data_IF_380583697194
#
_entry.id   IF_380583697194
#
_cell.length_a   1.000
_cell.length_b   1.000
_cell.length_c   1.000
_cell.angle_alpha   90.00
_cell.angle_beta   90.00
_cell.angle_gamma   90.00
#
_symmetry.space_group_name_H-M   'P 1'
#
loop_
_entity.id
_entity.type
_entity.pdbx_description
1 polymer ?
#
# COMPACT_ATOMS: atom_id res chain seq x y z
N UNK A 1 54.66 47.36 -9.69
CA UNK A 1 53.31 47.77 -9.09
C UNK A 1 52.92 46.85 -9.36
N UNK A 2 52.25 46.11 -8.82
CA UNK A 2 51.14 44.88 -9.84
C UNK A 2 49.91 45.14 -8.84
N UNK A 3 49.40 45.37 -9.89
CA UNK A 3 48.04 45.82 -9.29
C UNK A 3 47.04 44.70 -8.90
N UNK A 4 46.94 43.95 -7.84
CA UNK A 4 46.04 42.93 -7.80
C UNK A 4 44.92 43.26 -8.61
N UNK A 5 44.30 42.41 -9.39
CA UNK A 5 43.07 42.63 -9.95
C UNK A 5 41.95 42.69 -8.99
N UNK A 6 40.86 43.51 -8.92
CA UNK A 6 40.05 43.53 -7.74
C UNK A 6 38.87 43.04 -8.24
N UNK A 7 38.65 41.75 -7.51
CA UNK A 7 37.07 40.80 -7.81
C UNK A 7 35.76 41.99 -8.18
N UNK A 8 34.95 42.05 -9.02
CA UNK A 8 34.43 42.77 -9.00
C UNK A 8 33.26 42.88 -8.12
N UNK A 9 32.99 43.49 -6.91
CA UNK A 9 32.48 44.17 -5.58
C UNK A 9 31.21 43.79 -5.61
N UNK A 10 30.45 43.46 -6.57
CA UNK A 10 29.20 43.62 -7.42
C UNK A 10 29.14 42.29 -8.20
N UNK A 11 28.39 41.14 -7.83
CA UNK A 11 28.10 39.86 -8.31
C UNK A 11 27.27 40.44 -9.86
N UNK A 12 28.40 39.69 -11.21
CA UNK A 12 27.42 39.45 -12.50
C UNK A 12 26.03 38.34 -12.79
N UNK A 13 25.35 38.49 -13.74
CA UNK A 13 24.52 38.15 -13.70
C UNK A 13 24.46 36.13 -13.69
N UNK A 14 25.70 35.87 -14.59
CA UNK A 14 25.96 33.96 -13.96
C UNK A 14 25.95 34.10 -12.69
N UNK A 15 26.81 34.72 -11.52
CA UNK A 15 26.81 34.65 -10.25
C UNK A 15 25.38 34.43 -9.51
N UNK A 16 24.44 35.54 -10.17
CA UNK A 16 23.24 36.10 -9.88
C UNK A 16 22.38 34.72 -10.04
N UNK A 17 22.03 33.98 -11.58
CA UNK A 17 21.80 32.79 -11.66
C UNK A 17 22.47 31.65 -10.94
N UNK A 18 23.81 31.23 -10.58
CA UNK A 18 24.01 30.25 -9.95
C UNK A 18 23.60 30.28 -8.80
N UNK A 19 23.65 31.19 -8.01
CA UNK A 19 23.36 31.65 -6.43
C UNK A 19 21.78 31.32 -6.58
N UNK A 20 20.74 31.78 -7.36
CA UNK A 20 19.31 31.37 -7.27
C UNK A 20 19.22 29.68 -7.59
N UNK A 21 20.01 29.04 -8.82
CA UNK A 21 19.55 27.71 -8.42
C UNK A 21 20.27 27.50 -7.26
N UNK A 22 21.19 27.15 -6.62
CA UNK A 22 21.57 27.01 -5.32
C UNK A 22 20.08 27.00 -4.09
N UNK A 23 20.08 28.68 -4.39
CA UNK A 23 19.11 28.56 -3.06
C UNK A 23 17.54 28.00 -3.42
N UNK A 24 17.35 28.17 -4.79
CA UNK A 24 15.58 27.67 -5.09
C UNK A 24 15.91 25.84 -4.95
N UNK A 25 16.96 25.53 -5.57
CA UNK A 25 17.00 24.31 -5.38
C UNK A 25 17.28 23.44 -4.12
N UNK A 26 17.99 23.94 -3.27
CA UNK A 26 18.33 23.59 -2.16
C UNK A 26 17.00 23.97 -1.03
N UNK A 27 16.13 25.15 -1.57
CA UNK A 27 14.40 25.36 -0.56
C UNK A 27 13.89 23.98 -1.05
N UNK A 28 13.33 23.59 -2.43
CA UNK A 28 12.97 22.68 -3.06
C UNK A 28 13.30 21.52 -2.98
N UNK A 29 14.70 21.04 -2.37
CA UNK A 29 15.05 19.62 -1.76
C UNK A 29 14.77 20.03 -0.24
N UNK A 30 14.28 20.63 0.54
CA UNK A 30 14.10 20.14 1.98
C UNK A 30 12.30 20.16 1.45
N UNK A 31 11.68 21.37 0.55
CA UNK A 31 10.09 20.69 0.26
C UNK A 31 9.44 19.64 -0.20
N UNK A 32 10.22 18.90 -0.92
CA UNK A 32 10.18 17.37 -1.45
C UNK A 32 10.28 16.58 -0.63
N UNK A 33 11.01 17.09 0.46
CA UNK A 33 11.71 15.81 1.72
C UNK A 33 10.34 15.65 3.12
N UNK A 34 10.03 16.86 2.80
CA UNK A 34 8.96 17.10 3.76
C UNK A 34 7.52 17.20 2.87
N UNK A 35 7.33 16.75 1.91
CA UNK A 35 6.08 16.94 0.71
C UNK A 35 6.06 15.25 0.75
N UNK A 36 7.29 14.51 0.64
CA UNK A 36 7.06 12.96 0.16
C UNK A 36 6.63 12.62 1.25
N UNK A 37 6.63 12.47 2.77
CA UNK A 37 5.91 11.11 3.61
C UNK A 37 4.40 12.10 3.99
N UNK A 38 4.40 13.36 3.75
CA UNK A 38 2.92 13.50 3.37
C UNK A 38 1.94 12.71 2.99
N UNK A 39 2.48 13.13 1.00
CA UNK A 39 1.87 12.33 0.37
C UNK A 39 1.45 10.95 0.61
N UNK A 40 3.14 10.62 1.22
CA UNK A 40 3.26 8.81 1.81
C UNK A 40 2.30 8.46 2.28
N UNK A 41 1.59 9.17 2.81
CA UNK A 41 0.77 8.95 4.55
C UNK A 41 -1.01 8.83 3.78
N UNK A 42 -0.95 9.58 2.98
CA UNK A 42 -2.10 9.38 2.49
C UNK A 42 -2.40 7.61 1.40
N UNK A 43 -1.13 7.36 1.40
CA UNK A 43 -1.36 5.51 -0.15
C UNK A 43 -1.30 4.42 1.29
N UNK A 44 -2.30 4.18 1.22
CA UNK A 44 -2.80 2.97 2.71
C UNK A 44 -1.64 1.91 2.28
N UNK A 45 -0.73 1.56 3.58
CA UNK A 45 -0.32 0.24 3.67
C UNK A 45 -1.22 -0.65 3.30
N UNK A 46 0.04 -1.82 2.19
CA UNK A 46 -1.02 -2.41 1.96
C UNK A 46 -0.64 -3.64 2.85
N UNK A 47 -1.79 -4.37 3.41
CA UNK A 47 -1.96 -5.34 4.16
C UNK A 47 -1.00 -6.51 3.52
N UNK A 48 -0.32 -7.19 4.63
CA UNK A 48 0.73 -7.64 4.42
C UNK A 48 0.73 -8.92 3.82
N UNK A 49 1.14 -9.34 3.00
CA UNK A 49 0.89 -10.47 2.11
C UNK A 49 1.97 -11.52 2.26
N UNK A 50 1.02 -12.25 3.64
CA UNK A 50 1.16 -13.74 3.64
C UNK A 50 1.17 -14.69 2.42
N UNK A 51 1.64 -15.94 2.21
CA UNK A 51 1.72 -16.65 1.06
C UNK A 51 0.88 -16.86 0.91
N UNK A 52 -0.05 -17.04 -0.35
CA UNK A 52 -1.22 -16.73 -1.16
C UNK A 52 -2.72 -17.61 -0.47
N UNK A 53 -2.61 -17.60 0.27
CA UNK A 53 -4.07 -18.60 1.16
C UNK A 53 -3.85 -16.99 2.66
N UNK A 54 -4.92 -17.03 2.95
CA UNK A 54 -5.88 -16.89 3.77
C UNK A 54 -6.55 -17.48 4.48
N UNK A 55 -7.23 -17.33 5.77
CA UNK A 55 -7.78 -17.74 6.41
C UNK A 55 -9.59 -17.20 6.02
N UNK A 56 -10.55 -17.76 5.37
CA UNK A 56 -11.63 -17.13 5.51
C UNK A 56 -12.53 -16.99 6.82
N UNK A 57 -13.43 -15.61 6.65
CA UNK A 57 -14.05 -15.06 8.04
C UNK A 57 -15.35 -14.94 7.88
N UNK A 58 -16.11 -15.34 9.24
CA UNK A 58 -17.37 -15.17 9.25
C UNK A 58 -18.09 -13.77 8.89
N UNK A 59 -19.20 -13.61 9.30
CA UNK A 59 -19.39 -11.98 8.86
C UNK A 59 -19.61 -11.16 9.81
N UNK A 60 -18.75 -11.79 11.24
CA UNK A 60 -18.27 -10.69 12.65
C UNK A 60 -17.00 -11.24 11.91
N UNK A 61 -16.22 -11.59 11.33
CA UNK A 61 -14.38 -11.84 11.57
C UNK A 61 -13.21 -12.47 12.16
N UNK A 62 -14.63 -13.50 12.57
CA UNK A 62 -14.21 -14.97 13.12
C UNK A 62 -13.62 -16.10 12.39
N UNK A 63 -12.35 -16.26 12.31
CA UNK A 63 -12.41 -17.64 11.44
C UNK A 63 -13.25 -18.77 11.27
N UNK A 64 -13.43 -19.30 10.26
CA UNK A 64 -14.26 -20.20 9.90
C UNK A 64 -13.61 -22.05 9.93
N UNK A 65 -14.24 -22.46 11.11
CA UNK A 65 -13.06 -23.67 11.33
C UNK A 65 -14.38 -24.75 10.76
N UNK A 66 -13.16 -25.68 9.73
CA UNK A 66 -13.61 -26.66 8.54
C UNK A 66 -15.26 -27.61 9.44
N UNK A 67 -14.87 -28.02 10.41
CA UNK A 67 -15.59 -28.38 11.25
C UNK A 67 -16.69 -28.01 11.70
N UNK A 68 -17.05 -27.09 12.11
CA UNK A 68 -17.93 -26.54 12.95
C UNK A 68 -18.76 -25.94 11.43
N UNK A 69 -18.20 -25.59 10.23
CA UNK A 69 -18.79 -25.12 9.41
C UNK A 69 -19.98 -26.21 8.18
N UNK A 70 -19.22 -27.46 8.21
CA UNK A 70 -19.77 -28.73 7.70
C UNK A 70 -21.16 -29.20 8.75
N UNK A 71 -20.39 -28.83 10.11
CA UNK A 71 -21.82 -29.32 11.10
C UNK A 71 -23.12 -28.78 10.86
N UNK A 72 -22.99 -27.62 10.57
CA UNK A 72 -23.97 -26.39 10.60
C UNK A 72 -24.37 -26.15 9.04
N UNK A 73 -24.07 -26.88 8.05
CA UNK A 73 -24.44 -26.42 5.96
C UNK A 73 -24.86 -28.34 5.69
N UNK A 74 -25.88 -27.74 4.82
CA UNK A 74 -26.03 -29.00 4.43
C UNK A 74 -25.14 -29.59 3.15
N UNK A 75 -25.33 -30.89 2.56
CA UNK A 75 -24.45 -30.99 1.49
C UNK A 75 -25.10 -29.96 0.26
N UNK A 76 -24.39 -29.31 -0.79
CA UNK A 76 -24.63 -28.86 -2.03
C UNK A 76 -25.17 -27.22 -1.28
N UNK A 77 -25.07 -27.24 -0.16
CA UNK A 77 -24.85 -25.30 0.19
C UNK A 77 -24.09 -24.81 -0.33
N UNK A 78 -24.01 -23.23 -0.24
CA UNK A 78 -23.55 -22.19 -0.77
C UNK A 78 -23.33 -21.07 -0.03
N UNK A 79 -22.44 -20.58 1.23
CA UNK A 79 -22.46 -19.84 1.54
C UNK A 79 -21.47 -18.52 1.76
N UNK A 80 -21.55 -17.17 1.85
CA UNK A 80 -20.51 -16.22 1.61
C UNK A 80 -19.71 -15.94 3.13
N UNK A 81 -18.31 -16.17 2.67
CA UNK A 81 -17.48 -15.87 3.79
C UNK A 81 -16.39 -14.85 3.06
N UNK A 82 -15.94 -13.97 4.06
CA UNK A 82 -15.02 -13.46 3.63
C UNK A 82 -13.89 -13.81 3.20
N UNK A 83 -13.18 -13.40 2.13
CA UNK A 83 -11.89 -14.44 1.46
C UNK A 83 -10.77 -13.32 0.84
N UNK A 84 -10.48 -13.68 0.07
CA UNK A 84 -9.03 -13.12 -0.37
C UNK A 84 -9.38 -11.52 -0.80
N UNK A 85 -8.46 -10.54 -0.11
CA UNK A 85 -9.11 -9.18 -0.20
C UNK A 85 -9.90 -8.62 0.53
N UNK A 86 -10.45 -9.30 1.26
CA UNK A 86 -12.02 -9.15 1.98
C UNK A 86 -12.91 -9.44 1.17
N UNK A 87 -13.12 -9.83 0.08
CA UNK A 87 -14.33 -10.26 -1.10
C UNK A 87 -14.82 -11.02 -1.09
N UNK A 88 -16.22 -10.99 -0.87
CA UNK A 88 -17.09 -12.39 -0.55
C UNK A 88 -16.91 -13.38 -1.25
N UNK A 89 -16.85 -14.31 -0.80
CA UNK A 89 -16.34 -15.88 -1.92
C UNK A 89 -17.60 -16.98 -1.05
N UNK A 90 -17.59 -17.31 -2.06
CA UNK A 90 -18.50 -18.56 -1.30
C UNK A 90 -17.96 -19.68 -1.24
N UNK A 91 -18.16 -20.26 0.06
CA UNK A 91 -17.53 -21.86 0.36
C UNK A 91 -18.82 -22.78 0.17
N UNK A 92 -18.26 -23.71 -0.60
CA UNK A 92 -19.15 -24.49 -1.37
C UNK A 92 -18.90 -25.86 -0.16
N UNK A 93 -20.08 -26.47 0.22
CA UNK A 93 -20.05 -27.82 -0.15
C UNK A 93 -20.34 -28.77 -0.53
N UNK A 94 -20.03 -29.71 -0.99
CA UNK A 94 -20.20 -30.71 -1.99
C UNK A 94 -21.31 -31.73 -1.88
N UNK A 95 -21.71 -32.93 -2.29
CA UNK A 95 -22.70 -33.82 -2.27
C UNK A 95 -22.59 -34.89 -1.19
N UNK A 96 -21.02 -34.92 -1.21
CA UNK A 96 -20.43 -36.41 0.06
C UNK A 96 -20.02 -35.80 0.95
N UNK A 97 -20.48 -34.26 1.30
CA UNK A 97 -20.44 -33.61 2.91
C UNK A 97 -19.08 -32.91 3.50
N UNK A 98 -18.55 -33.16 2.10
CA UNK A 98 -17.03 -32.19 2.44
C UNK A 98 -16.72 -31.06 1.76
N UNK A 99 -15.92 -29.88 1.88
CA UNK A 99 -15.80 -28.82 1.35
C UNK A 99 -15.11 -28.50 0.35
N UNK A 100 -15.29 -27.66 -0.88
CA UNK A 100 -14.68 -27.92 -1.99
C UNK A 100 -13.75 -27.16 -1.91
N UNK A 101 -12.15 -27.75 -2.77
CA UNK A 101 -11.00 -27.23 -2.83
C UNK A 101 -10.80 -26.07 -3.47
N UNK A 102 -12.10 -25.40 -3.25
CA UNK A 102 -12.25 -24.09 -4.35
C UNK A 102 -13.45 -22.87 -4.07
N UNK A 103 -13.62 -21.96 -3.94
CA UNK A 103 -14.39 -20.60 -3.71
C UNK A 103 -15.03 -20.38 -4.85
N UNK A 104 -16.00 -19.41 -4.85
CA UNK A 104 -16.94 -19.18 -6.01
C UNK A 104 -16.96 -17.30 -5.48
N UNK A 105 -16.43 -16.29 -6.49
CA UNK A 105 -16.20 -15.04 -6.38
C UNK A 105 -17.01 -14.36 -7.22
#
# INVERSE_FOLDING_TARGET
MTQISETPEVPDMGRRQFMNLLTFGSATGVALGVLYPFVKYFIPASSGGGASGVTAKDALGNDVIASEFLANHNPGDRTLAQGLKGDPTYLVVENDSTLADYGIN
#
